data_IF_629062221575
#
_entry.id   IF_629062221575
#
_cell.length_a   1.000
_cell.length_b   1.000
_cell.length_c   1.000
_cell.angle_alpha   90.00
_cell.angle_beta   90.00
_cell.angle_gamma   90.00
#
_symmetry.space_group_name_H-M   'P 1'
#
loop_
_entity.id
_entity.type
_entity.pdbx_description
1 polymer ?
#
# COMPACT_ATOMS: atom_id res chain seq x y z
N UNK A 1 -4.92 -12.21 -13.94
CA UNK A 1 -3.97 -12.52 -12.87
C UNK A 1 -3.94 -11.95 -11.65
N UNK A 2 -4.15 -13.20 -10.61
CA UNK A 2 -4.59 -12.60 -9.60
C UNK A 2 -3.05 -12.46 -8.57
N UNK A 3 -2.57 -11.22 -7.95
CA UNK A 3 -1.13 -11.55 -7.07
C UNK A 3 -2.05 -12.19 -5.74
N UNK A 4 -1.02 -12.88 -5.41
CA UNK A 4 -1.11 -12.92 -3.81
C UNK A 4 -1.21 -11.47 -2.92
N UNK A 5 -1.65 -11.73 -1.75
CA UNK A 5 -1.96 -9.59 -0.96
C UNK A 5 -1.54 -10.13 0.15
N UNK A 6 -0.69 -9.62 0.78
CA UNK A 6 -0.39 -9.34 2.65
C UNK A 6 -0.47 -8.12 2.56
N UNK A 7 -1.06 -8.24 3.95
CA UNK A 7 -1.09 -6.80 4.66
C UNK A 7 -0.07 -6.71 5.78
N UNK A 8 1.03 -5.39 5.79
CA UNK A 8 1.51 -5.85 7.14
C UNK A 8 0.73 -5.54 8.70
N UNK A 9 1.80 -6.24 9.88
CA UNK A 9 0.86 -5.69 10.99
C UNK A 9 0.25 -4.14 11.06
N UNK A 10 1.20 -3.45 11.05
CA UNK A 10 1.03 -2.01 10.64
C UNK A 10 0.08 -1.62 9.99
N UNK A 11 -0.39 -2.05 8.99
CA UNK A 11 -1.07 -1.29 7.85
C UNK A 11 -2.55 -2.28 8.61
N UNK A 12 -2.81 -3.00 9.22
CA UNK A 12 -3.77 -4.17 9.45
C UNK A 12 -4.25 -2.78 10.92
N UNK A 13 -3.40 -2.47 11.65
CA UNK A 13 -3.61 -1.43 12.78
C UNK A 13 -4.30 -0.24 12.40
N UNK A 14 -3.77 0.11 11.23
CA UNK A 14 -4.20 1.95 10.57
C UNK A 14 -5.50 1.47 10.33
N UNK A 15 -5.62 0.20 9.71
CA UNK A 15 -7.10 0.11 8.56
C UNK A 15 -8.05 -0.02 9.55
N UNK A 16 -8.09 -0.67 11.12
CA UNK A 16 -8.52 -0.93 12.32
C UNK A 16 -9.13 0.27 12.99
N UNK A 17 -8.12 1.43 13.07
CA UNK A 17 -8.24 2.54 13.29
C UNK A 17 -9.35 3.75 12.72
N UNK A 18 -9.55 3.28 11.19
CA UNK A 18 -10.27 4.24 10.40
C UNK A 18 -11.61 4.20 10.56
N UNK A 19 -12.62 5.82 10.73
CA UNK A 19 -13.70 5.78 10.29
C UNK A 19 -14.30 4.65 9.63
N UNK A 20 -15.39 4.04 10.13
CA UNK A 20 -16.12 2.91 9.79
C UNK A 20 -16.32 2.37 7.80
N UNK A 21 -16.93 4.09 7.59
CA UNK A 21 -17.14 4.38 6.02
C UNK A 21 -15.76 4.03 5.08
N UNK A 22 -14.92 4.61 5.75
CA UNK A 22 -13.34 4.58 5.00
C UNK A 22 -12.76 3.69 5.24
N UNK A 23 -13.26 2.68 6.24
CA UNK A 23 -12.09 1.66 6.56
C UNK A 23 -12.67 0.64 5.59
N UNK A 24 -14.21 0.07 5.13
CA UNK A 24 -14.65 -0.71 4.23
C UNK A 24 -13.75 -0.22 2.68
N UNK A 25 -13.91 1.53 2.41
CA UNK A 25 -13.37 1.76 1.40
C UNK A 25 -11.79 1.26 1.10
N UNK A 26 -10.92 0.90 2.28
CA UNK A 26 -9.70 1.24 2.03
C UNK A 26 -9.82 -0.65 2.04
N UNK A 27 -10.48 -1.31 2.71
CA UNK A 27 -10.47 -2.57 2.70
C UNK A 27 -10.79 -3.30 0.80
N UNK A 28 -11.88 -2.57 0.74
CA UNK A 28 -12.35 -3.03 -0.71
C UNK A 28 -10.69 -2.62 -1.97
N UNK A 29 -10.14 -1.19 -1.28
CA UNK A 29 -9.31 -0.65 -2.39
C UNK A 29 -8.14 -1.72 -2.54
N UNK A 30 -7.52 -2.09 -1.18
CA UNK A 30 -6.60 -3.57 -0.80
C UNK A 30 -6.90 -4.33 -1.44
N UNK A 31 -7.69 -5.16 -1.07
CA UNK A 31 -8.36 -6.07 -2.06
C UNK A 31 -7.93 -6.22 -3.56
N UNK A 32 -8.86 -4.91 -4.56
CA UNK A 32 -8.88 -5.00 -5.68
C UNK A 32 -7.09 -4.46 -6.02
N UNK A 33 -6.52 -4.54 -5.14
CA UNK A 33 -5.05 -4.52 -5.74
C UNK A 33 -4.34 -5.68 -6.03
N UNK A 34 -5.11 -6.86 -5.58
CA UNK A 34 -4.69 -8.01 -5.80
C UNK A 34 -4.58 -8.43 -7.78
N UNK A 35 -6.27 -7.80 -8.12
CA UNK A 35 -6.55 -7.92 -9.25
C UNK A 35 -5.94 -7.06 -10.29
N UNK A 36 -5.62 -5.82 -9.72
CA UNK A 36 -5.00 -5.18 -10.41
C UNK A 36 -3.64 -4.04 -9.44
N UNK A 37 -2.69 -4.53 -9.64
CA UNK A 37 -1.53 -4.02 -8.85
C UNK A 37 -1.07 -2.57 -8.95
N UNK A 38 -1.50 -2.35 -10.08
CA UNK A 38 -0.93 -0.51 -10.80
C UNK A 38 -2.29 0.03 -11.42
N UNK A 39 -3.44 0.17 -10.53
CA UNK A 39 -4.40 1.23 -10.83
C UNK A 39 -4.17 2.51 -11.53
N UNK A 40 -4.68 3.11 -12.10
CA UNK A 40 -4.81 4.11 -12.96
C UNK A 40 -4.36 5.50 -11.91
N UNK A 41 -5.16 4.87 -10.31
CA UNK A 41 -5.08 5.86 -9.44
C UNK A 41 -3.93 5.64 -8.47
N UNK A 42 -3.00 5.18 -8.71
CA UNK A 42 -1.37 4.80 -8.29
C UNK A 42 -0.69 5.35 -8.97
N UNK A 43 0.70 5.56 -8.20
CA UNK A 43 2.04 6.28 -8.72
C UNK A 43 3.13 5.57 -7.80
N UNK A 44 3.64 5.38 -8.69
CA UNK A 44 5.38 4.68 -8.12
C UNK A 44 5.51 5.93 -7.12
N UNK A 45 6.09 5.48 -5.85
CA UNK A 45 7.16 6.52 -5.42
C UNK A 45 8.59 6.56 -5.51
N UNK A 46 9.28 7.65 -5.85
CA UNK A 46 10.60 8.14 -5.81
C UNK A 46 11.50 7.66 -5.31
N UNK A 47 11.76 6.34 -4.95
CA UNK A 47 13.02 5.45 -4.29
C UNK A 47 12.90 3.79 -4.77
N UNK A 48 14.02 3.65 -4.83
CA UNK A 48 14.28 2.47 -5.17
C UNK A 48 14.22 1.29 -4.24
N UNK A 49 13.82 -0.07 -4.29
CA UNK A 49 13.38 -0.95 -3.72
C UNK A 49 14.26 -2.13 -4.32
N UNK A 50 14.85 -3.07 -3.52
CA UNK A 50 15.72 -4.03 -4.10
C UNK A 50 14.66 -5.21 -4.90
N UNK A 51 13.50 -5.62 -3.66
CA UNK A 51 12.55 -6.37 -4.05
C UNK A 51 11.21 -6.22 -4.51
N UNK A 52 11.42 -4.92 -5.27
CA UNK A 52 9.56 -4.58 -5.87
C UNK A 52 9.73 -3.46 -6.66
N UNK A 53 8.36 -2.82 -6.75
CA UNK A 53 7.84 -1.67 -6.63
C UNK A 53 7.42 -0.58 -5.80
N UNK A 54 7.98 0.16 -5.14
CA UNK A 54 7.35 0.54 -4.18
C UNK A 54 6.13 1.92 -4.70
N UNK A 55 5.04 1.96 -4.05
CA UNK A 55 3.70 2.29 -4.84
C UNK A 55 2.75 2.89 -3.69
N UNK A 56 2.28 4.34 -4.36
CA UNK A 56 0.44 4.38 -3.53
C UNK A 56 -0.49 4.75 -4.32
N UNK A 57 -1.48 4.40 -3.58
CA UNK A 57 -2.53 4.38 -4.21
C UNK A 57 -3.49 5.92 -3.59
N UNK A 58 -3.94 6.13 -4.36
CA UNK A 58 -4.80 7.77 -3.80
C UNK A 58 -6.69 7.35 -2.99
N UNK A 59 -6.95 7.49 -1.99
CA UNK A 59 -8.29 7.31 -2.24
C UNK A 59 -8.67 8.54 -1.09
N UNK A 60 -9.46 9.34 -1.95
CA UNK A 60 -9.55 10.84 -0.94
C UNK A 60 -8.49 11.43 -0.42
N UNK A 61 -8.76 11.07 1.18
CA UNK A 61 -7.78 12.35 2.16
C UNK A 61 -7.17 11.19 2.50
N UNK A 62 -7.17 9.37 2.73
CA UNK A 62 -6.18 8.69 2.26
C UNK A 62 -5.11 8.23 1.37
N UNK A 63 -4.04 7.64 2.02
CA UNK A 63 -3.29 6.88 0.95
C UNK A 63 -3.08 5.34 1.17
N UNK A 64 -2.89 4.49 0.26
CA UNK A 64 -2.60 3.23 0.64
C UNK A 64 -1.00 3.00 -0.11
N UNK A 65 -0.15 2.94 1.16
CA UNK A 65 1.06 2.62 0.61
C UNK A 65 1.36 1.31 0.67
N UNK A 66 2.27 0.61 -0.32
CA UNK A 66 2.53 -0.61 -1.30
C UNK A 66 3.60 -0.73 -1.82
N UNK A 67 3.65 -2.29 -2.03
CA UNK A 67 4.61 -2.87 -2.77
C UNK A 67 4.47 -3.54 -4.01
N UNK A 68 4.81 -3.92 -5.09
CA UNK A 68 4.47 -4.93 -5.92
C UNK A 68 5.97 -5.63 -6.83
N UNK A 69 5.58 -6.70 -6.26
CA UNK A 69 6.88 -7.67 -6.16
C UNK A 69 6.35 -8.98 -7.20
N UNK A 70 7.67 -8.88 -8.37
CA UNK A 70 7.60 -9.80 -9.53
C UNK A 70 8.42 -10.69 -9.90
N UNK A 71 9.49 -10.62 -8.91
CA UNK A 71 10.59 -11.30 -9.58
C UNK A 71 10.67 -13.02 -9.40
N UNK A 72 10.11 -13.25 -8.00
CA UNK A 72 9.69 -15.01 -7.59
C UNK A 72 8.12 -15.10 -7.63
N UNK A 73 7.60 -14.18 -6.98
CA UNK A 73 6.05 -14.58 -6.79
C UNK A 73 5.24 -13.18 -7.25
N UNK A 74 4.13 -13.26 -7.68
CA UNK A 74 3.56 -11.85 -7.82
C UNK A 74 2.27 -11.45 -6.74
N UNK A 75 3.57 -11.59 -5.61
CA UNK A 75 2.62 -10.40 -4.20
C UNK A 75 2.69 -8.81 -4.42
N UNK A 76 1.51 -8.45 -3.71
CA UNK A 76 1.30 -7.18 -3.29
C UNK A 76 1.76 -7.37 -1.96
N UNK A 77 2.71 -6.16 -1.41
CA UNK A 77 2.46 -6.02 -0.14
C UNK A 77 2.01 -4.35 0.75
N UNK A 78 0.53 -4.26 1.31
CA UNK A 78 0.29 -3.25 2.07
C UNK A 78 1.01 -2.88 3.06
N UNK A 79 1.67 -1.79 3.22
CA UNK A 79 2.65 -1.16 4.35
C UNK A 79 1.78 -0.23 4.87
N UNK A 80 1.21 0.73 4.72
CA UNK A 80 0.60 1.63 5.68
C UNK A 80 -0.43 1.96 4.92
N UNK A 81 -1.20 2.81 5.71
CA UNK A 81 -2.46 3.64 5.47
C UNK A 81 -2.88 4.83 6.12
N UNK A 82 -2.26 6.06 5.61
CA UNK A 82 -2.09 7.34 6.02
C UNK A 82 -3.52 8.22 5.60
N UNK A 83 -3.18 9.61 6.16
CA UNK A 83 -4.27 10.27 5.87
C UNK A 83 -3.25 11.69 5.66
N UNK A 84 -3.74 12.75 3.94
CA UNK A 84 -3.15 13.58 4.20
C UNK A 84 -3.97 15.16 4.79
N UNK A 85 -3.16 16.05 5.23
CA UNK A 85 -2.07 16.24 5.37
C UNK A 85 -1.73 16.36 7.21
N UNK A 86 -1.00 16.33 8.11
CA UNK A 86 0.46 17.15 7.86
C UNK A 86 1.03 15.99 7.68
N UNK A 87 0.91 14.49 7.23
CA UNK A 87 1.85 13.65 6.48
C UNK A 87 2.93 14.28 5.70
N UNK A 88 4.02 14.18 5.36
CA UNK A 88 4.89 14.61 4.82
C UNK A 88 5.64 13.44 4.05
N UNK A 89 5.92 12.27 4.24
CA UNK A 89 6.28 11.08 3.70
C UNK A 89 7.73 10.60 4.00
N UNK A 90 8.04 11.10 5.67
CA UNK A 90 9.60 11.52 5.45
C UNK A 90 9.87 9.91 5.75
N UNK A 91 9.25 8.89 6.68
CA UNK A 91 8.82 7.34 7.09
C UNK A 91 8.83 6.69 5.89
N UNK A 92 8.77 6.87 4.56
CA UNK A 92 8.30 6.10 3.48
C UNK A 92 9.47 5.07 3.32
N UNK A 93 10.95 4.87 3.20
CA UNK A 93 11.99 4.27 3.38
C UNK A 93 11.40 3.07 3.96
N UNK A 94 11.79 3.76 5.33
CA UNK A 94 11.38 3.06 6.77
C UNK A 94 10.15 1.53 6.51
N UNK A 95 9.05 1.63 5.78
CA UNK A 95 8.18 0.83 5.44
C UNK A 95 8.13 -0.01 4.81
N UNK A 96 9.23 -0.09 4.21
CA UNK A 96 10.07 -0.95 3.16
C UNK A 96 10.91 -1.76 3.48
N UNK A 97 12.12 -1.70 5.04
CA UNK A 97 13.13 -1.96 5.69
C UNK A 97 12.92 -3.87 5.51
N UNK A 98 11.24 -4.21 6.01
CA UNK A 98 10.95 -5.36 6.31
C UNK A 98 10.62 -6.37 4.56
N UNK A 99 10.91 -5.40 3.45
CA UNK A 99 11.02 -6.27 2.36
C UNK A 99 12.05 -6.41 1.61
N UNK A 100 13.43 -5.70 2.00
CA UNK A 100 14.56 -6.06 2.05
C UNK A 100 15.61 -7.48 2.20
#
# INVERSE_FOLDING_TARGET
MSYQLEVSSAAQREIQGLPGHVRQRVRRATRDLADNPRPAGSRRLDFDLATGEPRRVRLDRWRIVYAVIEADVKLVVVLAVRRRPPYDYSDLPELFDDLS
#
